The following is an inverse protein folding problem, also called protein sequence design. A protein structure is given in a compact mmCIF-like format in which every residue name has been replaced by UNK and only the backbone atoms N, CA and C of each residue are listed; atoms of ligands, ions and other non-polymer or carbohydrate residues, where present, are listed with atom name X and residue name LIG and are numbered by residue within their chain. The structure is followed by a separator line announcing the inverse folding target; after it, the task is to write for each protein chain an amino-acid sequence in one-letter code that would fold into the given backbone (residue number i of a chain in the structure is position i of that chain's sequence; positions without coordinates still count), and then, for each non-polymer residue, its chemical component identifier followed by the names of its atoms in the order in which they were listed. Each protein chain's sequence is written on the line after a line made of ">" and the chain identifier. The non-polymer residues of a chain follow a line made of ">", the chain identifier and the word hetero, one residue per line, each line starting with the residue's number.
data_IF_726189271016
#
_entry.id   IF_726189271016
#
_cell.length_a   1.000
_cell.length_b   1.000
_cell.length_c   1.000
_cell.angle_alpha   90.00
_cell.angle_beta   90.00
_cell.angle_gamma   90.00
#
_symmetry.space_group_name_H-M   'P 1'
#
loop_
_entity.id
_entity.type
_entity.pdbx_description
1 polymer ?
#
# COMPACT_ATOMS: atom_id res chain seq x y z
N UNK A 1 -0.95 10.19 -12.55
CA UNK A 1 -0.86 8.46 -12.21
C UNK A 1 -2.16 7.88 -12.83
N UNK A 2 -2.02 6.61 -13.64
CA UNK A 2 -3.64 6.19 -13.49
C UNK A 2 -3.63 5.36 -12.60
N UNK A 3 -5.16 5.61 -12.00
CA UNK A 3 -5.74 4.51 -10.89
C UNK A 3 -5.61 3.08 -10.42
N UNK A 4 -5.33 2.96 -11.81
CA UNK A 4 -4.88 1.17 -12.04
C UNK A 4 -3.20 1.05 -11.54
N UNK A 5 -2.48 1.93 -11.52
CA UNK A 5 -1.05 2.21 -11.24
C UNK A 5 -0.87 2.75 -9.66
N UNK A 6 -2.03 3.45 -8.90
CA UNK A 6 -1.76 3.54 -7.65
C UNK A 6 -2.53 1.96 -6.93
N UNK A 7 -3.15 1.45 -7.63
CA UNK A 7 -4.17 0.28 -7.00
C UNK A 7 -2.92 -0.49 -7.06
N UNK A 8 -1.74 -0.65 -7.92
CA UNK A 8 -0.70 -1.83 -8.38
C UNK A 8 0.21 -1.62 -6.94
N UNK A 9 0.40 -0.07 -6.49
CA UNK A 9 1.37 0.27 -5.61
C UNK A 9 1.00 0.04 -4.53
N UNK A 10 -0.22 -0.30 -4.30
CA UNK A 10 -0.85 -0.15 -2.55
C UNK A 10 -1.18 -1.74 -2.81
N UNK A 11 -1.49 -2.34 -3.47
CA UNK A 11 -1.01 -3.99 -3.52
C UNK A 11 0.28 -4.53 -3.04
N UNK A 12 1.21 -3.73 -3.57
CA UNK A 12 2.81 -4.35 -3.52
C UNK A 12 3.06 -4.29 -2.01
N UNK A 13 3.33 -5.16 -1.50
CA UNK A 13 4.28 -5.12 -0.71
C UNK A 13 5.16 -4.22 0.46
N UNK A 14 5.07 -4.16 1.64
CA UNK A 14 5.60 -3.10 1.93
C UNK A 14 7.14 -3.11 1.32
N UNK A 15 8.14 -2.15 1.22
CA UNK A 15 9.50 -2.06 0.88
C UNK A 15 10.58 -2.52 2.61
N UNK A 16 10.79 -3.65 2.67
CA UNK A 16 11.81 -3.94 3.65
C UNK A 16 13.03 -3.85 3.58
N UNK A 17 13.75 -4.12 5.19
CA UNK A 17 15.11 -3.66 4.65
C UNK A 17 15.89 -2.47 4.49
N UNK A 18 16.89 -2.20 3.58
CA UNK A 18 18.07 -1.43 4.00
C UNK A 18 17.30 -0.42 2.87
N UNK A 19 16.72 -0.67 1.77
CA UNK A 19 15.68 -0.07 0.80
C UNK A 19 14.73 0.94 1.78
N UNK A 20 14.22 0.33 2.29
CA UNK A 20 12.82 1.02 2.97
C UNK A 20 13.79 2.13 4.05
N UNK A 21 15.44 2.25 4.75
CA UNK A 21 15.74 2.98 5.34
C UNK A 21 16.28 4.41 4.09
N UNK A 22 16.32 3.98 3.06
CA UNK A 22 16.84 4.94 2.22
C UNK A 22 15.63 5.88 1.44
N UNK A 23 14.71 5.29 1.50
CA UNK A 23 13.19 5.52 1.11
C UNK A 23 13.14 6.80 2.24
N UNK A 24 13.14 6.03 3.57
CA UNK A 24 12.41 6.89 4.65
C UNK A 24 13.23 8.33 4.80
N UNK A 25 14.76 8.04 4.41
CA UNK A 25 15.67 8.96 4.42
C UNK A 25 15.36 9.91 3.32
N UNK A 26 15.05 9.87 2.28
CA UNK A 26 14.93 10.65 0.91
C UNK A 26 13.56 11.39 1.22
N UNK A 27 12.92 10.55 1.78
CA UNK A 27 11.13 11.18 2.39
C UNK A 27 11.19 12.37 3.39
N UNK A 28 12.28 12.43 3.88
CA UNK A 28 12.27 13.72 5.30
C UNK A 28 13.58 14.15 4.86
N UNK A 29 14.39 13.88 3.80
CA UNK A 29 15.22 15.06 3.32
C UNK A 29 15.20 15.93 2.51
N UNK A 30 13.85 15.48 1.27
CA UNK A 30 13.50 16.44 -0.13
C UNK A 30 12.74 16.99 0.69
N UNK A 31 11.51 17.08 1.49
CA UNK A 31 11.12 18.35 1.79
C UNK A 31 11.89 19.11 2.53
N UNK A 32 12.60 18.62 3.66
CA UNK A 32 13.51 19.43 4.51
C UNK A 32 14.27 20.45 3.88
N UNK A 33 14.80 19.62 2.90
CA UNK A 33 15.58 20.69 1.47
C UNK A 33 15.27 21.52 1.05
N UNK A 34 14.01 21.35 0.55
CA UNK A 34 12.77 22.00 -0.15
C UNK A 34 12.74 23.04 0.66
N UNK A 35 12.28 22.66 1.80
CA UNK A 35 11.62 24.28 3.02
C UNK A 35 12.81 25.05 3.26
N UNK A 36 14.45 24.41 3.71
CA UNK A 36 15.07 25.26 3.93
C UNK A 36 16.03 26.38 2.84
N UNK A 37 15.39 26.00 1.47
CA UNK A 37 15.52 26.89 0.31
C UNK A 37 14.69 27.91 0.06
N UNK A 38 13.58 27.72 0.46
CA UNK A 38 12.10 28.65 0.18
C UNK A 38 11.92 29.02 1.73
N UNK A 39 12.73 29.26 3.02
CA UNK A 39 12.63 29.85 4.25
C UNK A 39 12.89 31.45 3.85
N UNK A 40 13.40 32.24 2.92
CA UNK A 40 13.41 33.47 2.38
C UNK A 40 11.90 33.93 1.82
N UNK A 41 11.37 33.02 1.51
CA UNK A 41 10.13 33.51 0.59
C UNK A 41 8.63 33.27 1.41
N UNK A 42 8.55 32.45 2.48
CA UNK A 42 7.25 31.73 3.08
C UNK A 42 7.32 32.37 4.23
N UNK A 43 6.54 32.75 4.84
CA UNK A 43 6.72 33.15 6.19
C UNK A 43 5.35 33.13 7.13
N UNK A 44 5.63 31.36 7.40
CA UNK A 44 4.54 30.71 8.17
C UNK A 44 4.68 29.66 8.81
N UNK A 45 3.97 28.76 9.62
CA UNK A 45 3.55 27.31 10.29
C UNK A 45 3.24 26.15 9.46
N UNK A 46 3.74 26.28 8.26
CA UNK A 46 3.08 25.43 7.39
C UNK A 46 3.61 24.28 6.79
N UNK A 47 2.91 23.51 7.57
CA UNK A 47 3.43 21.78 7.59
C UNK A 47 2.59 21.22 5.65
N UNK A 48 2.58 22.30 5.38
CA UNK A 48 1.74 21.54 4.24
C UNK A 48 3.08 21.12 2.87
N UNK A 49 4.08 21.15 3.09
CA UNK A 49 5.11 20.76 2.33
C UNK A 49 5.10 19.14 2.47
N UNK A 50 5.13 18.76 3.79
CA UNK A 50 5.72 17.54 4.18
C UNK A 50 4.09 16.69 4.18
N UNK A 51 3.48 16.86 3.72
CA UNK A 51 1.81 16.26 3.72
C UNK A 51 2.01 14.93 2.38
N UNK A 52 2.39 15.81 1.38
CA UNK A 52 2.74 14.65 0.27
C UNK A 52 3.55 13.65 0.28
N UNK A 53 4.83 13.94 1.30
CA UNK A 53 5.91 12.65 1.39
C UNK A 53 5.43 12.01 2.43
N UNK A 54 4.48 12.16 4.07
CA UNK A 54 3.86 11.22 4.66
C UNK A 54 2.64 10.15 3.97
N UNK A 55 2.09 10.85 3.08
CA UNK A 55 1.25 10.04 2.26
C UNK A 55 2.13 9.18 1.46
N UNK A 56 3.53 9.66 0.69
CA UNK A 56 4.01 8.98 0.32
C UNK A 56 4.91 7.50 0.74
N UNK A 57 5.22 7.80 2.54
CA UNK A 57 6.17 7.17 3.40
C UNK A 57 4.76 6.33 4.13
N UNK A 58 3.33 6.47 4.01
CA UNK A 58 2.51 5.71 4.45
C UNK A 58 2.09 4.26 3.50
N UNK A 59 2.24 5.15 1.94
CA UNK A 59 2.09 3.91 0.77
C UNK A 59 3.22 2.82 0.88
N UNK A 60 4.55 3.31 1.17
CA UNK A 60 5.76 2.98 0.87
C UNK A 60 6.49 2.18 1.71
N UNK A 61 6.39 2.59 3.15
CA UNK A 61 6.85 1.62 4.42
C UNK A 61 5.48 0.83 5.43
N UNK A 62 6.27 0.30 6.13
CA UNK A 62 5.10 -0.68 7.32
C UNK A 62 4.83 0.81 8.38
N UNK A 63 3.86 0.76 8.83
CA UNK A 63 3.22 2.03 9.40
C UNK A 63 3.63 2.43 10.54
N UNK A 64 4.65 1.26 11.64
CA UNK A 64 5.71 2.16 12.44
C UNK A 64 6.64 2.83 12.05
N UNK A 65 7.46 2.97 10.73
CA UNK A 65 8.19 3.54 9.68
C UNK A 65 7.38 5.06 9.59
N UNK A 66 6.45 5.07 9.24
CA UNK A 66 5.65 5.72 8.55
C UNK A 66 5.35 7.10 9.69
N UNK A 67 5.06 6.23 10.86
CA UNK A 67 5.02 7.48 12.14
C UNK A 67 6.32 7.91 12.79
N UNK A 68 7.74 6.99 12.58
CA UNK A 68 8.63 7.51 12.84
C UNK A 68 8.91 8.52 12.07
N UNK A 69 8.81 8.60 10.76
CA UNK A 69 8.90 9.66 9.33
C UNK A 69 8.03 10.95 10.29
N UNK A 70 6.81 10.80 10.36
CA UNK A 70 6.06 12.18 11.20
C UNK A 70 6.48 12.76 12.17
N UNK A 71 6.94 12.13 13.36
CA UNK A 71 7.47 12.48 14.35
C UNK A 71 8.97 13.06 13.88
N UNK A 72 9.60 12.39 13.09
CA UNK A 72 10.60 13.13 12.74
C UNK A 72 11.02 14.53 11.95
N UNK A 73 9.60 14.30 11.12
CA UNK A 73 9.52 15.76 10.65
C UNK A 73 9.24 17.24 11.52
N UNK A 74 8.30 16.57 12.41
CA UNK A 74 7.81 17.17 13.63
C UNK A 74 9.27 18.10 14.51
N UNK A 75 9.62 16.89 15.27
CA UNK A 75 11.48 17.28 15.84
C UNK A 75 12.08 18.10 14.94
N UNK A 76 12.39 17.69 13.42
CA UNK A 76 13.63 18.73 12.69
C UNK A 76 12.69 19.95 12.61
N UNK A 77 11.64 20.01 12.76
CA UNK A 77 10.83 21.68 12.62
C UNK A 77 11.16 22.39 13.71
N UNK A 78 10.70 21.79 14.67
CA UNK A 78 10.73 21.93 16.19
C UNK A 78 12.12 22.77 16.50
N UNK A 79 12.81 21.50 15.87
CA UNK A 79 14.61 21.87 16.72
C UNK A 79 15.28 23.05 15.74
N UNK A 80 14.87 23.01 14.22
CA UNK A 80 15.99 23.28 13.30
C UNK A 80 15.43 24.97 13.01
N UNK A 81 14.12 24.91 13.49
CA UNK A 81 13.38 26.53 12.80
C UNK A 81 13.09 27.31 14.12
N UNK A 82 13.04 26.92 15.59
CA UNK A 82 12.79 27.42 16.69
C UNK A 82 13.63 28.15 17.12
N UNK A 83 13.92 29.09 16.69
CA UNK A 83 15.26 30.14 17.25
C UNK A 83 14.42 30.45 18.81
N UNK A 84 15.43 31.01 19.35
CA UNK A 84 15.42 31.16 20.87
C UNK A 84 14.34 32.38 21.17
N UNK A 85 13.71 33.28 20.78
CA UNK A 85 13.23 34.50 20.89
C UNK A 85 11.57 34.47 20.55
N UNK A 86 10.84 33.59 20.53
CA UNK A 86 9.45 33.83 19.90
C UNK A 86 8.19 33.00 20.52
N UNK A 87 7.56 33.05 21.81
CA UNK A 87 6.66 32.89 22.14
C UNK A 87 5.36 32.88 21.69
N UNK A 88 5.02 33.73 20.32
CA UNK A 88 3.93 33.89 19.80
C UNK A 88 3.76 32.84 18.97
N UNK A 89 5.34 32.56 18.39
CA UNK A 89 5.62 30.91 17.00
C UNK A 89 5.30 29.50 18.13
N UNK A 90 5.84 29.61 19.38
CA UNK A 90 5.40 28.25 20.10
C UNK A 90 4.05 28.04 19.90
N UNK A 91 2.84 28.62 20.00
CA UNK A 91 1.66 28.56 19.77
C UNK A 91 0.88 27.77 18.92
N UNK A 92 1.05 28.49 17.52
CA UNK A 92 1.60 28.57 16.08
C UNK A 92 1.78 27.05 15.68
N UNK A 93 3.11 26.81 16.81
CA UNK A 93 3.79 25.75 16.03
C UNK A 93 2.94 24.14 16.94
N UNK A 94 2.79 24.44 17.78
CA UNK A 94 1.97 23.23 18.93
C UNK A 94 0.81 23.26 18.39
N UNK A 95 0.09 24.02 17.54
CA UNK A 95 -1.31 23.98 16.96
C UNK A 95 -1.41 23.20 15.91
N UNK A 96 -0.30 24.04 14.72
CA UNK A 96 0.23 23.04 13.51
C UNK A 96 0.43 21.50 13.97
N UNK A 97 1.84 21.40 14.70
CA UNK A 97 2.32 20.34 14.57
C UNK A 97 1.10 19.23 15.22
N UNK A 98 0.23 19.80 16.04
CA UNK A 98 -0.90 19.00 16.10
C UNK A 98 -1.76 18.51 15.09
N UNK A 99 -2.39 19.28 14.38
CA UNK A 99 -3.13 19.49 13.18
C UNK A 99 -2.56 18.71 12.23
N UNK A 100 -1.34 18.47 12.27
CA UNK A 100 0.05 17.57 11.34
C UNK A 100 -0.21 16.02 11.39
N UNK A 101 -0.08 15.88 13.12
CA UNK A 101 0.31 14.55 13.49
C UNK A 101 -1.56 14.22 13.55
N UNK A 102 -2.45 14.38 13.64
CA UNK A 102 -3.71 14.10 13.82
C UNK A 102 -3.98 13.71 12.11
N UNK A 103 -3.98 14.44 11.04
CA UNK A 103 -3.77 14.41 10.05
C UNK A 103 -2.65 13.04 9.10
N UNK A 104 -1.53 13.11 9.71
CA UNK A 104 -0.78 12.26 8.70
C UNK A 104 -1.11 10.94 9.65
N UNK A 105 -1.54 10.73 11.03
CA UNK A 105 -2.48 10.01 11.68
C UNK A 105 -3.49 8.84 10.92
N UNK A 106 -4.65 9.58 10.76
CA UNK A 106 -5.73 9.44 9.76
C UNK A 106 -4.97 8.94 7.97
N UNK A 107 -4.17 9.71 7.56
CA UNK A 107 -3.54 9.37 6.36
C UNK A 107 -2.96 7.74 6.21
N UNK A 108 -1.78 7.47 7.29
CA UNK A 108 -1.40 6.06 7.40
C UNK A 108 -2.45 5.34 7.64
N UNK A 109 -3.39 5.71 8.85
CA UNK A 109 -4.80 4.61 9.46
C UNK A 109 -5.63 4.51 8.02
N UNK A 110 -5.79 5.16 6.92
CA UNK A 110 -6.49 4.95 6.10
C UNK A 110 -5.60 4.23 4.72
N UNK A 111 -4.66 4.17 4.66
CA UNK A 111 -3.65 3.37 3.98
C UNK A 111 -3.52 2.07 4.27
N UNK A 112 -3.18 1.59 5.52
CA UNK A 112 -3.38 0.51 6.67
C UNK A 112 -4.89 -0.28 6.22
N UNK A 113 -5.83 0.76 6.68
CA UNK A 113 -7.30 -0.10 6.35
C UNK A 113 -7.59 -0.35 4.69
N UNK A 114 -6.94 0.12 3.98
CA UNK A 114 -7.05 0.17 2.09
C UNK A 114 -6.31 -1.80 2.36
N UNK A 115 -5.00 -1.97 2.76
CA UNK A 115 -4.04 -2.76 2.41
C UNK A 115 -5.01 -4.03 3.59
N UNK A 116 -5.14 -3.71 4.59
CA UNK A 116 -5.89 -4.73 5.15
C UNK A 116 -7.00 -5.37 4.70
N UNK A 117 -7.82 -4.49 4.22
CA UNK A 117 -8.88 -5.22 2.80
C UNK A 117 -8.62 -5.80 1.89
N UNK A 118 -7.78 -5.34 1.14
CA UNK A 118 -7.06 -6.15 -0.08
C UNK A 118 -6.21 -7.47 0.49
N UNK A 119 -5.39 -6.93 1.32
CA UNK A 119 -4.78 -8.46 1.80
C UNK A 119 -5.95 -10.00 2.50
N UNK A 120 -6.94 -9.43 3.02
CA UNK A 120 -8.12 -10.43 3.27
C UNK A 120 -9.07 -11.04 2.40
N UNK A 121 -9.18 -9.84 1.30
CA UNK A 121 -9.88 -10.22 -0.02
C UNK A 121 -8.55 -11.69 -0.67
N UNK A 122 -7.08 -10.63 -0.94
CA UNK A 122 -6.63 -11.77 -1.48
C UNK A 122 -6.51 -12.97 -0.60
N UNK A 123 -6.44 -12.97 0.55
CA UNK A 123 -6.48 -14.40 1.17
C UNK A 123 -7.76 -15.15 1.39
N UNK A 124 -8.72 -14.88 1.09
CA UNK A 124 -10.32 -15.63 0.86
C UNK A 124 -9.98 -16.59 -0.64
N UNK A 125 -9.52 -15.89 -1.38
CA UNK A 125 -9.70 -16.95 -2.69
C UNK A 125 -8.46 -17.97 -2.45
N UNK A 126 -7.67 -18.54 -1.88
CA UNK A 126 -7.14 -20.08 -1.56
C UNK A 126 -7.42 -20.24 -0.19
N UNK A 127 -8.48 -20.40 0.46
CA UNK A 127 -8.57 -20.57 1.54
C UNK A 127 -9.35 -22.52 1.22
N UNK A 128 -8.46 -23.45 0.89
CA UNK A 128 -9.23 -24.92 0.63
C UNK A 128 -9.86 -25.51 1.93
N UNK A 129 -10.05 -24.59 2.62
CA UNK A 129 -10.87 -24.95 3.70
C UNK A 129 -12.28 -24.54 4.13
N UNK A 130 -12.30 -23.14 3.39
CA UNK A 130 -13.62 -22.87 3.13
C UNK A 130 -14.78 -22.90 1.68
N UNK A 131 -14.89 -24.46 1.15
CA UNK A 131 -15.05 -24.70 0.74
C UNK A 131 -14.63 -24.55 -1.21
N UNK A 132 -13.98 -25.60 -1.68
CA UNK A 132 -13.75 -25.51 -2.94
C UNK A 132 -13.88 -25.02 -4.05
N UNK A 133 -13.22 -24.37 -5.54
CA UNK A 133 -13.74 -23.87 -7.06
C UNK A 133 -15.03 -24.54 -7.13
N UNK A 134 -16.09 -23.67 -7.51
CA UNK A 134 -17.22 -24.56 -7.73
C UNK A 134 -17.23 -24.04 -9.38
N UNK A 135 -16.95 -24.97 -9.99
CA UNK A 135 -17.24 -24.62 -11.65
C UNK A 135 -18.52 -24.86 -11.88
N UNK A 136 -18.91 -23.82 -12.46
CA UNK A 136 -20.51 -24.12 -13.24
C UNK A 136 -20.67 -23.65 -14.87
N UNK A 137 -22.01 -24.38 -15.31
CA UNK A 137 -21.83 -24.15 -17.04
C UNK A 137 -23.10 -23.72 -17.08
N UNK A 138 -23.00 -22.21 -17.51
CA UNK A 138 -24.29 -21.51 -17.83
C UNK A 138 -24.39 -20.79 -19.54
N UNK A 139 -25.11 -21.26 -20.06
CA UNK A 139 -25.15 -20.76 -21.91
C UNK A 139 -23.86 -21.27 -22.82
N UNK A 140 -23.50 -22.17 -22.37
CA UNK A 140 -22.36 -22.65 -23.07
C UNK A 140 -21.11 -22.12 -22.31
N UNK A 141 -20.97 -21.03 -21.38
CA UNK A 141 -19.93 -20.16 -21.09
C UNK A 141 -19.22 -21.13 -19.48
N UNK A 142 -18.28 -21.36 -19.30
CA UNK A 142 -18.07 -21.95 -18.27
C UNK A 142 -17.60 -20.78 -17.23
N UNK A 143 -17.95 -21.28 -15.67
CA UNK A 143 -17.68 -19.78 -15.06
C UNK A 143 -16.86 -20.36 -13.39
N UNK A 144 -16.29 -20.20 -13.38
CA UNK A 144 -15.69 -20.60 -11.42
C UNK A 144 -16.38 -19.64 -10.60
N UNK A 145 -16.71 -20.45 -9.75
CA UNK A 145 -17.31 -19.48 -7.81
C UNK A 145 -16.39 -20.61 -6.93
N UNK A 146 -16.82 -19.13 -5.94
CA UNK A 146 -16.49 -19.69 -4.45
C UNK A 146 -17.31 -19.57 -3.79
N UNK A 147 -17.34 -20.32 -2.46
CA UNK A 147 -18.35 -20.37 -1.83
C UNK A 147 -18.35 -19.01 -1.05
N UNK A 148 -19.35 -18.25 -0.56
CA UNK A 148 -19.29 -17.30 -0.18
C UNK A 148 -18.29 -15.97 -0.33
N UNK A 149 -17.87 -15.85 -2.10
CA UNK A 149 -16.27 -14.96 -2.14
C UNK A 149 -16.71 -14.87 -3.46
N UNK A 150 -17.21 -13.51 -3.34
CA UNK A 150 -16.76 -12.41 -4.72
C UNK A 150 -17.79 -12.73 -5.84
N UNK A 151 -17.75 -12.21 -7.18
CA UNK A 151 -18.47 -12.31 -8.15
C UNK A 151 -18.09 -13.93 -9.14
N UNK A 152 -18.58 -14.44 -9.88
CA UNK A 152 -18.22 -15.86 -10.14
C UNK A 152 -17.36 -14.75 -11.86
N UNK A 153 -16.03 -15.51 -11.87
CA UNK A 153 -15.32 -15.38 -12.89
C UNK A 153 -15.63 -16.04 -13.98
N UNK A 154 -15.57 -15.61 -15.43
CA UNK A 154 -15.83 -15.90 -16.62
C UNK A 154 -14.52 -16.78 -17.11
N UNK A 155 -14.45 -18.09 -17.40
CA UNK A 155 -13.13 -18.98 -17.99
C UNK A 155 -13.31 -18.91 -19.44
N UNK A 156 -14.63 -18.70 -20.09
CA UNK A 156 -14.58 -19.01 -20.95
C UNK A 156 -15.61 -20.21 -21.48
N UNK A 157 -15.51 -20.16 -23.29
CA UNK A 157 -16.62 -21.23 -23.39
C UNK A 157 -16.26 -22.82 -23.09
N UNK A 158 -17.02 -23.32 -23.23
CA UNK A 158 -16.98 -25.18 -22.66
C UNK A 158 -15.81 -25.87 -23.18
N UNK A 159 -15.87 -25.87 -25.09
CA UNK A 159 -14.77 -25.92 -25.69
C UNK A 159 -13.65 -25.94 -25.41
N UNK A 160 -13.28 -24.58 -25.14
CA UNK A 160 -11.76 -23.91 -25.20
C UNK A 160 -11.44 -24.22 -23.62
N UNK A 161 -12.15 -24.05 -22.26
CA UNK A 161 -11.80 -24.66 -21.21
C UNK A 161 -11.60 -26.03 -21.02
N UNK A 162 -12.58 -26.96 -22.03
CA UNK A 162 -12.07 -28.36 -21.99
C UNK A 162 -11.13 -28.43 -22.75
N UNK A 163 -10.43 -27.80 -23.73
CA UNK A 163 -9.44 -28.56 -24.53
C UNK A 163 -8.14 -28.09 -23.40
N UNK A 164 -7.95 -26.76 -22.95
CA UNK A 164 -6.88 -26.30 -21.64
C UNK A 164 -6.96 -27.07 -20.58
N UNK A 165 -8.07 -27.86 -20.24
CA UNK A 165 -7.90 -28.90 -18.88
C UNK A 165 -7.27 -30.59 -19.43
N UNK A 166 -7.62 -30.81 -20.13
CA UNK A 166 -7.45 -31.63 -20.55
C UNK A 166 -5.37 -31.83 -21.58
N UNK A 167 -5.02 -30.40 -21.85
CA UNK A 167 -3.62 -30.26 -22.03
C UNK A 167 -2.83 -29.77 -20.63
N UNK A 168 -3.47 -28.70 -19.70
CA UNK A 168 -3.11 -28.97 -18.24
C UNK A 168 -2.46 -30.74 -17.48
N UNK A 169 -3.91 -31.27 -17.80
CA UNK A 169 -3.71 -32.70 -16.78
C UNK A 169 -2.33 -33.83 -18.07
N UNK A 170 -2.52 -33.18 -19.41
CA UNK A 170 -1.50 -33.90 -19.98
C UNK A 170 0.18 -33.79 -19.58
N UNK A 171 0.07 -32.26 -19.69
CA UNK A 171 1.68 -31.91 -18.81
C UNK A 171 1.43 -32.31 -16.95
N UNK A 172 0.75 -32.26 -16.46
CA UNK A 172 0.69 -32.89 -15.31
C UNK A 172 0.91 -34.52 -14.75
N UNK A 173 0.75 -35.01 -15.70
CA UNK A 173 1.03 -36.41 -15.83
C UNK A 173 2.22 -36.53 -16.71
N UNK A 174 2.95 -36.06 -17.68
CA UNK A 174 4.09 -35.73 -18.17
C UNK A 174 5.67 -35.31 -17.39
N UNK A 175 4.96 -34.65 -15.98
CA UNK A 175 5.78 -34.02 -14.87
C UNK A 175 5.84 -35.38 -14.02
N UNK A 176 4.53 -36.25 -13.68
CA UNK A 176 4.43 -37.15 -12.57
C UNK A 176 5.48 -38.14 -13.28
N UNK A 177 5.47 -38.85 -14.35
CA UNK A 177 6.55 -39.36 -14.88
C UNK A 177 7.97 -39.28 -14.79
N UNK A 178 8.35 -37.94 -14.91
CA UNK A 178 9.25 -37.29 -14.83
C UNK A 178 10.19 -37.38 -14.01
N UNK A 179 8.85 -37.45 -12.63
CA UNK A 179 9.57 -37.44 -10.78
C UNK A 179 9.99 -38.98 -10.03
N UNK A 180 8.95 -39.81 -11.42
CA UNK A 180 8.90 -40.83 -10.77
C UNK A 180 7.98 -41.39 -9.95
N UNK A 181 6.88 -40.47 -9.51
CA UNK A 181 5.48 -40.94 -8.80
C UNK A 181 4.75 -41.66 -9.61
N UNK A 182 4.04 -42.35 -9.61
CA UNK A 182 3.55 -43.29 -10.09
C UNK A 182 2.03 -43.20 -9.17
#
# INVERSE_FOLDING_TARGET
>A
MTLTALARWLQAPPITGRLALLCGLCIVAVPTGVRAAINGAVTGCEFTPYLPFVLLAAILLPWWQAGIVALASVAILGGLFSGPGHQLMAECFLTGAGVFLASSTLLVGVVVLIRQVFSATHLRGCDETAGGVVFSLEKNEVWASWYDQGPPVRLGSKQKVEAMMEDFLAQVEVAKRLKGEH
#
